data_IF_228441748748
#
_entry.id   IF_228441748748
#
_cell.length_a   1.000
_cell.length_b   1.000
_cell.length_c   1.000
_cell.angle_alpha   90.00
_cell.angle_beta   90.00
_cell.angle_gamma   90.00
#
_symmetry.space_group_name_H-M   'P 1'
#
loop_
_entity.id
_entity.type
_entity.pdbx_description
1 polymer ?
#
# COMPACT_ATOMS: atom_id res chain seq x y z
N UNK A 1 14.99 -60.58 -1.48
CA UNK A 1 13.69 -60.73 -1.75
C UNK A 1 13.02 -59.34 -1.40
N UNK A 2 13.12 -58.73 -1.78
CA UNK A 2 11.29 -57.67 -1.66
C UNK A 2 11.44 -57.74 0.20
N UNK A 3 11.70 -56.31 0.83
CA UNK A 3 10.84 -54.55 1.03
C UNK A 3 9.77 -54.93 1.89
N UNK A 4 9.62 -54.21 3.09
CA UNK A 4 8.94 -53.07 3.68
C UNK A 4 9.69 -52.39 4.71
N UNK A 5 9.43 -51.15 4.54
CA UNK A 5 8.59 -49.96 4.22
C UNK A 5 7.74 -49.47 5.61
N UNK A 6 7.95 -49.03 5.99
CA UNK A 6 7.45 -47.60 7.23
C UNK A 6 8.24 -46.58 7.70
N UNK A 7 8.44 -45.30 7.41
CA UNK A 7 7.67 -44.13 7.55
C UNK A 7 7.50 -43.56 9.27
N UNK A 8 8.33 -42.96 9.53
CA UNK A 8 7.57 -41.67 10.23
C UNK A 8 8.60 -40.47 10.23
N UNK A 9 7.99 -39.48 9.65
CA UNK A 9 8.89 -38.12 9.62
C UNK A 9 8.85 -37.00 10.85
N UNK A 10 9.57 -36.35 11.38
CA UNK A 10 9.39 -35.11 11.98
C UNK A 10 9.21 -35.06 13.25
N UNK A 11 10.49 -34.73 13.45
CA UNK A 11 10.00 -33.48 14.72
C UNK A 11 11.97 -32.92 15.17
N UNK A 12 12.18 -31.87 14.65
CA UNK A 12 13.07 -31.35 15.14
C UNK A 12 12.87 -30.21 16.06
N UNK A 13 12.67 -30.60 17.46
CA UNK A 13 11.61 -29.44 18.56
C UNK A 13 13.07 -28.32 18.29
N UNK A 14 12.39 -27.35 18.65
CA UNK A 14 12.99 -26.01 18.51
C UNK A 14 12.84 -25.39 20.20
N UNK A 15 13.77 -26.40 21.19
CA UNK A 15 14.20 -25.86 22.14
C UNK A 15 15.85 -25.86 22.66
N UNK A 16 16.14 -24.50 22.39
CA UNK A 16 17.24 -24.26 23.39
C UNK A 16 17.38 -22.60 24.18
N UNK A 17 16.50 -22.55 25.12
CA UNK A 17 16.56 -21.39 25.88
C UNK A 17 17.92 -22.19 26.87
N UNK A 18 19.08 -21.54 26.59
CA UNK A 18 20.18 -21.23 27.60
C UNK A 18 21.19 -20.21 27.19
N UNK A 19 20.58 -19.46 28.63
CA UNK A 19 20.98 -18.42 29.53
C UNK A 19 22.40 -18.75 29.62
N UNK A 20 23.63 -17.88 28.68
CA UNK A 20 24.62 -17.99 28.84
C UNK A 20 25.12 -16.33 28.56
N UNK A 21 25.49 -15.85 30.07
CA UNK A 21 26.20 -14.72 30.45
C UNK A 21 26.69 -13.23 29.26
N UNK A 22 26.25 -12.39 29.76
CA UNK A 22 26.96 -10.92 29.27
C UNK A 22 28.24 -10.99 29.39
N UNK A 23 29.21 -10.89 28.48
CA UNK A 23 30.51 -10.22 28.80
C UNK A 23 30.90 -9.76 27.01
N UNK A 24 30.57 -8.11 26.79
CA UNK A 24 30.56 -7.67 25.80
C UNK A 24 31.97 -7.35 25.62
N UNK A 25 32.13 -8.61 24.44
CA UNK A 25 33.30 -8.60 23.58
C UNK A 25 33.45 -7.73 22.13
N UNK A 26 34.29 -7.19 21.77
CA UNK A 26 34.01 -6.49 20.66
C UNK A 26 34.46 -7.21 19.43
N UNK A 27 33.41 -8.32 18.86
CA UNK A 27 33.65 -8.83 17.83
C UNK A 27 32.94 -10.13 17.66
N UNK A 28 31.30 -10.42 18.84
CA UNK A 28 30.72 -11.21 18.81
C UNK A 28 29.69 -11.24 17.27
N UNK A 29 29.87 -11.98 16.04
CA UNK A 29 28.99 -12.36 15.20
C UNK A 29 27.48 -12.53 15.12
N UNK A 30 27.27 -13.64 16.37
CA UNK A 30 25.84 -13.89 16.75
C UNK A 30 25.03 -12.98 17.53
N UNK A 31 25.76 -11.49 17.81
CA UNK A 31 24.33 -10.33 18.17
C UNK A 31 24.50 -9.36 16.87
N UNK A 32 25.15 -9.18 15.75
CA UNK A 32 25.58 -8.90 14.12
C UNK A 32 24.40 -9.61 13.46
N UNK A 33 24.14 -10.84 13.51
CA UNK A 33 23.24 -11.49 13.13
C UNK A 33 22.04 -11.37 13.23
N UNK A 34 21.87 -11.21 15.01
CA UNK A 34 20.52 -11.35 15.65
C UNK A 34 20.24 -9.82 15.15
N UNK A 35 21.01 -8.87 15.13
CA UNK A 35 20.27 -7.39 14.78
C UNK A 35 19.66 -7.26 13.43
N UNK A 36 20.36 -8.06 12.29
CA UNK A 36 20.08 -7.91 11.01
C UNK A 36 18.86 -8.83 10.90
N UNK A 37 18.25 -9.99 11.89
CA UNK A 37 16.80 -9.81 12.21
C UNK A 37 15.95 -9.54 12.09
N UNK A 38 16.03 -8.77 13.22
CA UNK A 38 15.16 -8.10 13.83
C UNK A 38 15.20 -6.97 12.75
N UNK A 39 16.14 -6.02 12.48
CA UNK A 39 15.93 -5.00 11.46
C UNK A 39 14.74 -5.46 10.16
N UNK A 40 15.17 -6.66 9.48
CA UNK A 40 14.43 -7.33 8.46
C UNK A 40 13.06 -7.24 8.51
N UNK A 41 12.59 -7.98 9.80
CA UNK A 41 11.47 -7.73 10.05
C UNK A 41 10.83 -6.71 10.66
N UNK A 42 11.48 -5.83 11.05
CA UNK A 42 11.18 -4.52 11.78
C UNK A 42 10.53 -3.78 9.83
N UNK A 43 11.88 -4.25 8.76
CA UNK A 43 11.14 -3.24 7.48
C UNK A 43 10.32 -4.17 6.44
N UNK A 44 9.93 -5.75 6.93
CA UNK A 44 8.79 -6.42 6.55
C UNK A 44 7.78 -5.77 7.19
N UNK A 45 7.37 -5.27 8.39
CA UNK A 45 6.43 -4.54 9.00
C UNK A 45 5.68 -3.58 8.38
N UNK A 46 7.09 -2.84 8.05
CA UNK A 46 7.09 -1.34 7.82
C UNK A 46 6.43 -1.66 5.98
N UNK A 47 7.11 -2.36 5.34
CA UNK A 47 6.35 -2.55 3.43
C UNK A 47 5.09 -2.84 3.73
N UNK A 48 4.70 -3.77 5.09
CA UNK A 48 3.19 -3.83 4.59
C UNK A 48 2.18 -3.12 4.84
N UNK A 49 2.88 -2.04 6.18
CA UNK A 49 2.67 -1.22 6.59
C UNK A 49 1.53 -0.45 5.34
N UNK A 50 2.61 0.07 4.90
CA UNK A 50 3.04 0.77 3.60
C UNK A 50 2.07 0.49 2.19
N UNK A 51 2.05 -0.98 2.27
CA UNK A 51 1.56 -1.60 0.92
C UNK A 51 -0.13 -0.83 1.32
N UNK A 52 -0.75 -1.46 2.79
CA UNK A 52 -2.08 -2.03 3.42
C UNK A 52 -2.54 0.18 3.15
N UNK A 53 -1.36 0.82 3.04
CA UNK A 53 -1.70 2.36 3.33
C UNK A 53 -2.17 2.77 1.69
N UNK A 54 -1.27 2.54 0.88
CA UNK A 54 -1.27 2.66 -0.43
C UNK A 54 -3.08 2.23 -1.22
N UNK A 55 -3.05 0.89 -1.19
CA UNK A 55 -4.48 0.22 -1.27
C UNK A 55 -5.52 1.15 -0.51
N UNK A 56 -5.31 1.48 0.81
CA UNK A 56 -6.63 2.14 1.06
C UNK A 56 -7.01 4.04 0.86
N UNK A 57 -5.54 4.44 0.16
CA UNK A 57 -5.51 5.63 -0.76
C UNK A 57 -6.26 5.24 -2.32
N UNK A 58 -5.84 4.15 -2.93
CA UNK A 58 -6.27 4.09 -3.86
C UNK A 58 -7.86 3.60 -3.77
N UNK A 59 -8.23 3.34 -2.70
CA UNK A 59 -9.61 3.34 -2.67
C UNK A 59 -10.34 4.64 -2.49
N UNK A 60 -9.87 5.39 -1.82
CA UNK A 60 -10.12 6.59 -1.58
C UNK A 60 -10.18 7.79 -2.96
N UNK A 61 -9.22 7.06 -3.64
CA UNK A 61 -8.88 7.47 -4.94
C UNK A 61 -10.39 7.58 -5.87
N UNK A 62 -10.24 6.25 -5.78
CA UNK A 62 -11.96 5.75 -6.69
C UNK A 62 -12.74 6.38 -6.20
N UNK A 63 -12.92 6.21 -4.94
CA UNK A 63 -14.45 7.16 -4.27
C UNK A 63 -14.53 8.55 -4.65
N UNK A 64 -13.51 9.16 -4.85
CA UNK A 64 -13.68 10.63 -5.53
C UNK A 64 -13.61 10.78 -6.77
N UNK A 65 -12.67 9.86 -7.34
CA UNK A 65 -13.22 9.64 -9.58
C UNK A 65 -14.99 9.92 -9.55
N UNK A 66 -15.62 8.59 -8.54
CA UNK A 66 -16.91 8.46 -8.97
C UNK A 66 -17.99 9.56 -8.19
N UNK A 67 -17.60 10.29 -7.02
CA UNK A 67 -18.04 11.56 -6.48
C UNK A 67 -17.79 12.68 -7.79
N UNK A 68 -16.52 12.98 -8.08
CA UNK A 68 -16.38 13.82 -9.36
C UNK A 68 -17.71 13.88 -10.57
N UNK A 69 -17.96 12.71 -10.74
CA UNK A 69 -18.72 11.88 -11.89
C UNK A 69 -20.14 12.56 -11.93
N UNK A 70 -20.03 12.04 -10.58
CA UNK A 70 -21.80 12.57 -10.30
C UNK A 70 -22.07 13.96 -9.65
N UNK A 71 -21.11 14.49 -9.40
CA UNK A 71 -21.28 16.08 -9.50
C UNK A 71 -21.09 16.72 -11.33
N UNK A 72 -20.70 16.38 -11.96
CA UNK A 72 -19.92 16.75 -13.40
C UNK A 72 -22.00 16.32 -13.55
N UNK A 73 -22.60 14.81 -13.75
CA UNK A 73 -23.81 15.15 -14.67
C UNK A 73 -24.72 15.59 -13.59
N UNK A 74 -24.56 16.21 -12.17
CA UNK A 74 -25.18 17.17 -11.75
C UNK A 74 -25.53 18.57 -12.51
N UNK A 75 -24.03 18.87 -12.92
CA UNK A 75 -23.72 20.19 -13.55
C UNK A 75 -24.59 20.22 -15.15
N UNK A 76 -24.27 19.50 -15.84
CA UNK A 76 -25.10 19.05 -17.14
C UNK A 76 -26.84 19.01 -17.07
N UNK A 77 -27.03 18.50 -15.66
CA UNK A 77 -28.73 18.36 -15.82
C UNK A 77 -29.25 19.67 -15.26
N UNK A 78 -28.29 20.80 -14.58
CA UNK A 78 -28.11 22.34 -13.72
C UNK A 78 -28.63 22.94 -15.19
N UNK A 79 -27.75 22.77 -16.26
CA UNK A 79 -27.32 23.29 -17.79
C UNK A 79 -28.35 23.22 -18.61
N UNK A 80 -29.13 21.95 -18.81
CA UNK A 80 -30.01 21.79 -19.40
C UNK A 80 -31.83 22.64 -19.14
N UNK A 81 -31.37 22.58 -17.56
CA UNK A 81 -32.16 23.12 -16.83
C UNK A 81 -32.23 25.03 -17.26
N UNK A 82 -31.14 25.21 -17.49
CA UNK A 82 -30.79 26.85 -18.16
C UNK A 82 -31.47 27.05 -18.76
N UNK A 83 -30.94 25.83 -20.12
CA UNK A 83 -31.55 26.48 -21.59
C UNK A 83 -32.95 26.06 -21.53
N UNK A 84 -33.84 25.13 -21.39
CA UNK A 84 -35.12 25.24 -20.80
C UNK A 84 -35.63 26.42 -20.51
N UNK A 85 -35.11 26.83 -19.86
CA UNK A 85 -35.17 28.21 -19.23
C UNK A 85 -35.71 29.51 -19.89
N UNK A 86 -34.31 29.46 -21.20
CA UNK A 86 -34.03 30.20 -22.00
C UNK A 86 -35.15 30.22 -23.08
N UNK A 87 -35.70 29.00 -23.19
CA UNK A 87 -36.37 28.69 -24.30
C UNK A 87 -38.00 29.18 -23.85
N UNK A 88 -38.54 29.20 -22.35
CA UNK A 88 -39.59 29.57 -21.78
C UNK A 88 -39.72 31.22 -22.24
N UNK A 89 -38.65 31.75 -22.15
CA UNK A 89 -38.44 33.50 -22.84
C UNK A 89 -37.93 33.79 -20.82
N UNK A 90 -37.50 33.07 -20.38
CA UNK A 90 -37.00 33.25 -19.44
C UNK A 90 -35.38 33.41 -18.97
N UNK A 91 -34.89 34.61 -19.97
CA UNK A 91 -33.38 34.63 -20.76
C UNK A 91 -32.13 35.09 -19.65
N UNK A 92 -32.54 35.52 -18.76
CA UNK A 92 -31.59 36.01 -17.98
C UNK A 92 -31.36 34.72 -17.02
N UNK A 93 -32.47 34.65 -16.70
CA UNK A 93 -32.71 33.50 -15.47
C UNK A 93 -31.79 32.01 -15.88
N UNK A 94 -31.94 31.91 -17.29
CA UNK A 94 -31.72 30.71 -17.92
C UNK A 94 -30.53 30.89 -17.79
N UNK A 95 -29.71 31.91 -18.56
CA UNK A 95 -28.60 32.00 -19.11
C UNK A 95 -27.70 32.02 -17.02
N UNK A 96 -28.13 32.68 -16.36
CA UNK A 96 -27.36 32.36 -14.83
C UNK A 96 -27.75 30.62 -14.24
N UNK A 97 -28.50 30.13 -14.56
CA UNK A 97 -28.70 28.97 -14.55
C UNK A 97 -27.87 28.11 -15.19
N UNK A 98 -27.42 28.40 -16.77
CA UNK A 98 -26.55 27.40 -17.30
C UNK A 98 -25.17 27.65 -16.87
N UNK A 99 -24.58 28.95 -16.20
CA UNK A 99 -23.43 29.43 -16.00
C UNK A 99 -23.02 28.73 -14.52
N UNK A 100 -24.18 28.69 -13.68
CA UNK A 100 -24.23 27.27 -12.40
C UNK A 100 -23.46 25.78 -12.79
N UNK A 101 -24.40 25.38 -13.64
CA UNK A 101 -24.21 23.92 -14.36
C UNK A 101 -22.64 24.01 -15.13
N UNK A 102 -22.45 24.97 -15.81
CA UNK A 102 -20.62 24.95 -16.23
C UNK A 102 -19.71 24.87 -15.07
N UNK A 103 -20.16 25.74 -14.07
CA UNK A 103 -19.34 25.86 -12.73
C UNK A 103 -19.50 24.32 -11.88
N UNK A 104 -20.52 23.97 -11.50
CA UNK A 104 -20.50 22.51 -11.13
C UNK A 104 -19.97 21.23 -11.71
N UNK A 105 -20.26 21.54 -13.17
CA UNK A 105 -19.79 20.72 -13.90
C UNK A 105 -17.96 20.19 -13.73
N UNK A 106 -17.27 21.70 -13.89
CA UNK A 106 -15.64 21.83 -14.03
C UNK A 106 -15.08 21.42 -12.23
N UNK A 107 -16.29 21.78 -11.31
CA UNK A 107 -15.81 21.17 -9.76
C UNK A 107 -16.41 19.62 -9.61
N UNK A 108 -16.55 19.15 -10.53
CA UNK A 108 -16.94 17.25 -10.72
C UNK A 108 -15.06 17.02 -11.22
N UNK A 109 -15.21 17.41 -12.51
CA UNK A 109 -13.85 17.48 -13.03
C UNK A 109 -12.33 17.39 -12.31
N UNK A 110 -12.56 18.46 -11.57
CA UNK A 110 -11.58 19.02 -10.51
C UNK A 110 -11.57 18.03 -9.26
N UNK A 111 -12.82 17.47 -9.00
CA UNK A 111 -12.49 16.43 -7.77
C UNK A 111 -12.34 14.69 -8.46
N UNK A 112 -12.72 14.76 -9.75
CA UNK A 112 -12.43 13.50 -10.69
C UNK A 112 -10.73 13.81 -10.27
N UNK A 113 -10.02 14.64 -10.92
CA UNK A 113 -8.46 15.01 -10.81
C UNK A 113 -7.92 14.30 -9.75
N UNK A 114 -8.42 15.04 -8.35
CA UNK A 114 -7.61 14.81 -7.30
C UNK A 114 -7.85 13.18 -6.82
N UNK A 115 -9.50 12.38 -7.32
CA UNK A 115 -8.91 11.44 -7.52
C UNK A 115 -8.10 10.32 -7.69
N UNK A 116 -7.63 10.61 -9.24
CA UNK A 116 -6.53 10.03 -9.95
C UNK A 116 -5.34 10.36 -9.42
N UNK A 117 -4.99 11.31 -9.06
CA UNK A 117 -3.94 11.57 -8.36
C UNK A 117 -3.89 10.96 -7.10
N UNK A 118 -4.55 10.60 -6.12
CA UNK A 118 -5.10 9.81 -5.04
C UNK A 118 -4.86 8.20 -5.21
N UNK A 119 -5.35 7.70 -6.46
CA UNK A 119 -4.97 6.57 -6.62
C UNK A 119 -3.61 6.05 -7.77
N UNK A 120 -2.76 7.39 -8.00
CA UNK A 120 -1.20 7.02 -8.11
C UNK A 120 -0.50 7.14 -7.01
N UNK A 121 -0.69 8.29 -6.27
CA UNK A 121 -0.07 8.35 -5.03
C UNK A 121 0.08 6.67 -4.22
N UNK A 122 -1.27 6.11 -4.26
CA UNK A 122 -1.42 4.95 -3.58
C UNK A 122 -1.01 3.57 -4.58
N UNK A 123 -0.47 3.89 -5.37
CA UNK A 123 0.31 3.01 -6.12
C UNK A 123 1.69 3.01 -5.87
N UNK A 124 1.92 3.68 -5.75
CA UNK A 124 3.82 4.61 -5.60
C UNK A 124 3.80 3.53 -4.33
N UNK A 125 2.96 4.33 -3.05
CA UNK A 125 3.22 3.91 -1.80
C UNK A 125 3.00 2.14 -1.62
N UNK A 126 2.31 1.22 -2.54
CA UNK A 126 2.73 0.02 -2.88
C UNK A 126 3.71 -0.49 -3.19
N UNK A 127 4.23 -0.06 -4.08
CA UNK A 127 5.35 -0.08 -4.71
C UNK A 127 6.04 0.29 -3.79
N UNK A 128 6.40 1.05 -3.01
CA UNK A 128 7.61 1.39 -1.88
C UNK A 128 7.50 0.01 -1.17
N UNK A 129 6.45 0.02 -0.16
CA UNK A 129 6.12 -1.22 0.60
C UNK A 129 6.86 -2.33 0.01
N UNK A 130 6.15 -2.90 -1.05
CA UNK A 130 7.08 -3.84 -1.58
C UNK A 130 8.67 -4.15 -1.92
N UNK A 131 8.80 -3.04 -2.29
CA UNK A 131 10.80 -2.54 -1.96
C UNK A 131 11.14 -2.51 -0.58
N UNK A 132 10.77 -2.21 0.16
CA UNK A 132 10.84 -2.14 1.56
C UNK A 132 11.22 -3.73 2.63
N UNK A 133 9.90 -4.42 2.04
CA UNK A 133 9.31 -5.96 2.03
C UNK A 133 10.91 -6.34 1.52
N UNK A 134 10.92 -6.53 0.37
CA UNK A 134 12.39 -7.32 -0.50
C UNK A 134 13.88 -6.98 0.57
N UNK A 135 13.78 -5.51 0.76
CA UNK A 135 15.08 -5.21 1.88
C UNK A 135 14.91 -5.92 3.02
N UNK A 136 13.82 -5.88 3.54
CA UNK A 136 13.74 -6.77 4.89
C UNK A 136 13.97 -8.42 4.85
N UNK A 137 13.88 -9.07 3.41
CA UNK A 137 13.65 -10.38 3.11
C UNK A 137 15.18 -10.16 2.93
N UNK A 138 16.46 -9.34 1.92
CA UNK A 138 17.71 -9.42 2.25
C UNK A 138 18.45 -9.14 2.99
N UNK A 139 18.13 -8.70 4.36
CA UNK A 139 18.67 -8.38 5.41
C UNK A 139 18.70 -10.16 6.23
N UNK A 140 17.39 -10.63 6.17
CA UNK A 140 17.30 -11.79 7.19
C UNK A 140 17.83 -13.15 6.17
N UNK A 141 18.30 -12.51 4.95
CA UNK A 141 19.10 -13.65 4.14
C UNK A 141 20.71 -13.84 4.23
N UNK A 142 20.89 -12.52 4.71
CA UNK A 142 22.34 -12.03 4.80
C UNK A 142 22.54 -12.45 6.52
N UNK A 143 21.48 -12.28 6.81
CA UNK A 143 22.20 -13.19 9.09
C UNK A 143 22.24 -14.19 8.37
N UNK A 144 21.25 -15.20 7.85
CA UNK A 144 21.62 -16.44 7.36
C UNK A 144 23.07 -16.86 6.98
N UNK A 145 23.84 -16.04 6.14
CA UNK A 145 24.71 -16.58 5.29
C UNK A 145 26.10 -16.02 6.72
N UNK A 146 25.77 -15.07 7.29
CA UNK A 146 26.99 -14.88 8.71
C UNK A 146 26.48 -15.78 9.36
N UNK A 147 25.73 -16.55 9.37
CA UNK A 147 25.17 -17.64 10.20
C UNK A 147 26.03 -18.72 9.87
N UNK A 148 26.04 -19.20 8.41
CA UNK A 148 26.77 -20.04 7.68
C UNK A 148 28.54 -20.32 7.61
N UNK A 149 28.79 -19.24 7.80
CA UNK A 149 30.39 -19.21 7.52
C UNK A 149 30.99 -19.31 8.93
N UNK A 150 30.36 -18.66 9.99
CA UNK A 150 30.50 -19.02 11.41
C UNK A 150 30.60 -20.80 11.64
N UNK A 151 29.79 -21.07 10.96
CA UNK A 151 29.91 -22.97 11.58
C UNK A 151 30.85 -23.61 10.75
N UNK A 152 31.19 -22.90 9.57
CA UNK A 152 32.01 -24.07 8.28
C UNK A 152 33.65 -23.33 9.19
N UNK A 153 33.55 -22.70 9.72
CA UNK A 153 35.21 -22.20 9.95
C UNK A 153 35.63 -23.02 11.45
#
# INVERSE_FOLDING_TARGET
>A
MKKIVALLAGTILILAGSLVFAQEAPGNPGTTGQDLIKQGQRAEKTGERMERKGQRIQKKGKRLQYKGKLVEIKGEYIEKKGELLVKEGNVEKGKRVERKGKAVEKKGELIKKKGEHLEHIGKVMEKNGAHIKKHGEALQKKSGDIKVKYIEE
#
